data_IF_416848997141
#
_entry.id   IF_416848997141
#
_cell.length_a   1.000
_cell.length_b   1.000
_cell.length_c   1.000
_cell.angle_alpha   90.00
_cell.angle_beta   90.00
_cell.angle_gamma   90.00
#
_symmetry.space_group_name_H-M   'P 1'
#
loop_
_entity.id
_entity.type
_entity.pdbx_description
1 polymer ?
#
# COMPACT_ATOMS: atom_id res chain seq x y z
N UNK A 1 13.90 0.16 -15.57
CA UNK A 1 13.29 1.39 -15.95
C UNK A 1 13.91 2.10 -15.75
N UNK A 2 15.07 2.76 -15.39
CA UNK A 2 16.14 3.41 -15.97
C UNK A 2 16.45 3.47 -17.83
N UNK A 3 16.30 2.28 -18.72
CA UNK A 3 17.27 2.28 -19.33
C UNK A 3 15.88 2.55 -20.65
N UNK A 4 15.09 2.76 -19.90
CA UNK A 4 13.37 2.52 -21.03
C UNK A 4 13.57 4.01 -21.71
N UNK A 5 12.77 4.47 -22.71
CA UNK A 5 12.46 5.28 -23.33
C UNK A 5 11.04 5.95 -23.23
N UNK A 6 10.70 6.96 -23.45
CA UNK A 6 8.99 7.85 -24.04
C UNK A 6 8.80 6.93 -24.74
N UNK A 7 7.06 6.54 -25.30
CA UNK A 7 6.83 5.71 -26.32
C UNK A 7 6.28 6.22 -27.35
N UNK A 8 5.82 7.76 -27.19
CA UNK A 8 5.98 8.99 -28.16
C UNK A 8 6.74 9.97 -28.16
N UNK A 9 7.20 10.71 -28.95
CA UNK A 9 8.22 11.49 -29.09
C UNK A 9 7.84 12.81 -28.59
N UNK A 10 9.17 13.26 -27.71
CA UNK A 10 10.49 12.85 -28.17
C UNK A 10 11.03 11.72 -27.71
N UNK A 11 11.39 10.86 -28.04
CA UNK A 11 12.24 9.69 -27.29
C UNK A 11 13.39 10.08 -26.85
N UNK A 12 12.88 10.11 -25.65
CA UNK A 12 14.11 10.21 -24.34
C UNK A 12 14.07 9.09 -23.55
N UNK A 13 15.00 9.07 -22.37
CA UNK A 13 14.73 8.33 -21.42
C UNK A 13 14.11 8.68 -20.76
N UNK A 14 13.10 7.24 -20.09
CA UNK A 14 11.88 8.23 -19.01
C UNK A 14 12.38 8.39 -17.97
N UNK A 15 13.47 8.37 -17.26
CA UNK A 15 14.61 9.46 -16.23
C UNK A 15 14.63 10.63 -16.33
N UNK A 16 14.38 11.34 -17.62
CA UNK A 16 14.87 12.34 -18.00
C UNK A 16 13.20 12.55 -18.52
N UNK A 17 12.49 12.35 -18.65
CA UNK A 17 10.97 12.95 -18.97
C UNK A 17 10.09 13.44 -17.79
N UNK A 18 9.66 14.81 -17.60
CA UNK A 18 9.16 15.20 -16.34
C UNK A 18 7.94 14.52 -15.64
N UNK A 19 7.15 13.71 -16.84
CA UNK A 19 6.00 13.24 -16.79
C UNK A 19 6.05 12.00 -15.89
N UNK A 20 7.34 11.28 -16.26
CA UNK A 20 7.55 9.97 -15.86
C UNK A 20 8.31 10.15 -14.07
N UNK A 21 8.70 11.52 -14.32
CA UNK A 21 9.75 11.84 -12.89
C UNK A 21 8.38 11.92 -11.89
N UNK A 22 7.39 12.77 -12.21
CA UNK A 22 5.91 13.13 -11.39
C UNK A 22 5.54 11.25 -11.01
N UNK A 23 4.90 10.66 -11.77
CA UNK A 23 4.62 9.14 -11.46
C UNK A 23 5.50 8.51 -10.92
N UNK A 24 7.06 8.59 -10.78
CA UNK A 24 7.31 7.54 -9.80
C UNK A 24 8.21 8.64 -8.79
N UNK A 25 8.03 9.79 -8.90
CA UNK A 25 7.81 10.56 -7.26
C UNK A 25 6.36 10.30 -6.48
N UNK A 26 5.48 10.27 -7.22
CA UNK A 26 4.11 9.90 -6.47
C UNK A 26 4.24 8.24 -5.89
N UNK A 27 4.61 7.51 -6.61
CA UNK A 27 4.17 6.31 -6.12
C UNK A 27 5.63 5.76 -5.30
N UNK A 28 6.91 6.72 -5.40
CA UNK A 28 7.71 6.82 -3.91
C UNK A 28 7.15 7.40 -2.76
N UNK A 29 6.15 8.41 -3.11
CA UNK A 29 5.68 9.07 -2.12
C UNK A 29 4.81 8.21 -1.20
N UNK A 30 3.79 7.30 -2.03
CA UNK A 30 2.81 6.58 -1.27
C UNK A 30 3.45 5.21 -0.78
N UNK A 31 4.67 4.78 -1.40
CA UNK A 31 5.43 3.96 -0.57
C UNK A 31 5.86 4.19 0.87
N UNK A 32 6.75 5.74 0.43
CA UNK A 32 7.29 6.42 1.92
C UNK A 32 6.27 6.43 2.90
N UNK A 33 4.99 7.10 2.66
CA UNK A 33 4.11 6.82 3.64
C UNK A 33 3.27 5.38 4.36
N UNK A 34 3.23 4.69 3.27
CA UNK A 34 2.68 3.55 3.94
C UNK A 34 3.99 2.43 4.38
N UNK A 35 5.47 3.05 4.87
CA UNK A 35 6.64 2.28 5.37
C UNK A 35 6.07 3.27 6.90
N UNK A 36 5.99 4.60 6.58
CA UNK A 36 6.10 5.17 7.63
C UNK A 36 5.01 4.92 8.70
N UNK A 37 3.85 4.93 8.27
CA UNK A 37 2.63 4.34 8.86
C UNK A 37 3.28 3.30 9.70
N UNK A 38 3.50 1.74 8.77
CA UNK A 38 4.16 0.91 9.60
C UNK A 38 4.48 0.61 10.79
N UNK A 39 5.56 1.27 10.55
CA UNK A 39 6.99 1.62 11.47
C UNK A 39 6.27 2.22 12.99
N UNK A 40 5.34 3.28 12.45
CA UNK A 40 4.38 3.66 13.87
C UNK A 40 3.65 2.65 14.52
N UNK A 41 2.78 1.70 13.84
CA UNK A 41 2.02 0.47 14.10
C UNK A 41 3.44 -0.41 14.64
N UNK A 42 4.07 -1.02 14.26
CA UNK A 42 5.11 -1.65 14.99
C UNK A 42 5.56 -1.57 16.30
N UNK A 43 5.69 0.05 16.12
CA UNK A 43 6.14 0.56 17.56
C UNK A 43 5.65 0.74 18.60
N UNK A 44 3.99 1.52 18.50
CA UNK A 44 3.11 1.69 19.22
C UNK A 44 2.50 -0.14 19.61
N UNK A 45 2.53 -0.98 18.72
CA UNK A 45 2.01 -2.05 19.08
C UNK A 45 3.27 -2.62 20.69
N UNK A 46 4.55 -2.17 19.84
CA UNK A 46 5.52 -2.97 20.99
C UNK A 46 5.30 -2.66 22.40
N UNK A 47 5.69 -1.08 21.97
CA UNK A 47 4.83 -0.22 23.60
C UNK A 47 3.83 -0.67 24.42
N UNK A 48 2.84 -1.08 23.24
CA UNK A 48 1.40 -1.33 23.80
C UNK A 48 1.41 -2.34 25.02
N UNK A 49 2.54 -3.40 24.14
CA UNK A 49 2.18 -5.57 24.33
C UNK A 49 3.05 -5.00 25.67
N UNK A 50 4.53 -4.25 25.57
CA UNK A 50 5.16 -4.27 27.41
C UNK A 50 4.78 -4.02 28.06
N UNK A 51 3.78 -3.12 27.92
CA UNK A 51 3.01 -2.18 29.34
C UNK A 51 1.44 -3.09 29.16
N UNK A 52 1.38 -4.21 28.72
CA UNK A 52 0.31 -4.86 29.07
C UNK A 52 -1.59 -4.28 28.62
N UNK A 53 -1.23 -2.74 28.18
CA UNK A 53 -2.37 -2.10 27.78
C UNK A 53 -3.24 -2.34 26.02
N UNK A 54 -2.98 -3.62 26.14
CA UNK A 54 -3.85 -4.23 24.44
C UNK A 54 -5.19 -4.13 25.00
N UNK A 55 -5.49 -3.29 24.44
CA UNK A 55 -7.35 -3.08 24.13
C UNK A 55 -7.87 -3.54 22.96
N UNK A 56 -9.52 -3.85 22.62
CA UNK A 56 -10.00 -4.45 21.54
C UNK A 56 -9.61 -2.92 20.46
N UNK A 57 -9.82 -1.50 21.29
CA UNK A 57 -9.76 -0.70 20.33
C UNK A 57 -8.50 -0.08 19.63
N UNK A 58 -7.28 -0.82 20.47
CA UNK A 58 -6.21 -0.59 19.84
C UNK A 58 -5.73 -1.79 18.85
N UNK A 59 -6.02 -3.08 18.76
CA UNK A 59 -6.27 -3.78 18.19
C UNK A 59 -6.88 -3.38 16.82
N UNK A 60 -7.73 -2.89 16.80
CA UNK A 60 -8.78 -2.46 15.63
C UNK A 60 -8.02 -1.46 14.95
N UNK A 61 -7.44 -0.43 15.52
CA UNK A 61 -6.53 1.26 15.20
C UNK A 61 -5.39 0.59 14.28
N UNK A 62 -4.45 -0.21 14.97
CA UNK A 62 -3.32 -1.23 14.26
C UNK A 62 -3.66 -1.71 13.29
N UNK A 63 -4.78 -2.87 13.29
CA UNK A 63 -5.42 -3.47 12.29
C UNK A 63 -5.79 -2.85 11.33
N UNK A 64 -6.45 -1.74 11.18
CA UNK A 64 -7.05 -0.62 10.03
C UNK A 64 -5.72 0.13 9.29
N UNK A 65 -4.60 0.80 10.11
CA UNK A 65 -3.73 1.54 9.80
C UNK A 65 -3.16 0.28 8.88
N UNK A 66 -3.25 -1.17 9.21
CA UNK A 66 -2.46 -1.75 8.70
C UNK A 66 -2.99 -2.11 7.14
N UNK A 67 -4.14 -2.10 7.13
CA UNK A 67 -4.98 -2.18 6.00
C UNK A 67 -4.65 -1.00 4.77
N UNK A 68 -4.41 0.35 5.74
CA UNK A 68 -4.29 1.41 4.74
C UNK A 68 -2.83 1.56 4.44
N UNK A 69 -2.37 0.77 4.62
CA UNK A 69 -0.78 0.31 4.35
C UNK A 69 -0.79 -0.32 2.87
N UNK A 70 -1.23 -1.33 3.30
CA UNK A 70 -1.55 -2.44 2.21
C UNK A 70 -2.21 -1.38 1.16
N UNK A 71 -3.43 -0.93 1.37
CA UNK A 71 -4.06 0.28 -0.02
C UNK A 71 -3.05 1.13 -0.27
N UNK A 72 -2.43 2.01 0.39
CA UNK A 72 -1.60 2.43 -0.47
C UNK A 72 -0.07 2.23 -1.19
N UNK A 73 0.33 1.01 -0.91
CA UNK A 73 1.30 0.09 -1.37
C UNK A 73 0.46 -0.73 -2.80
N UNK A 74 -0.91 -0.78 -2.97
CA UNK A 74 -1.37 -1.43 -3.76
C UNK A 74 -1.94 -0.43 -4.38
N UNK A 75 -2.04 0.87 -4.43
CA UNK A 75 -2.26 2.02 -5.43
C UNK A 75 -1.29 2.54 -5.77
N UNK A 76 0.11 2.34 -5.27
CA UNK A 76 1.61 3.02 -6.14
C UNK A 76 1.69 1.54 -6.89
N UNK A 77 1.42 0.77 -7.10
CA UNK A 77 1.89 -0.69 -8.12
C UNK A 77 0.63 -0.64 -8.68
N UNK A 78 -0.71 -0.97 -8.84
CA UNK A 78 -1.73 -0.68 -9.14
C UNK A 78 -2.01 0.19 -10.44
N UNK A 79 -1.90 1.54 -9.93
CA UNK A 79 -2.74 2.52 -10.67
C UNK A 79 -0.88 3.74 -11.43
N UNK A 80 -0.04 3.12 -11.08
CA UNK A 80 0.97 4.12 -10.97
C UNK A 80 2.05 3.37 -11.89
N UNK A 81 2.90 1.73 -11.12
CA UNK A 81 3.99 1.33 -11.48
C UNK A 81 3.96 0.49 -12.60
N UNK A 82 2.27 -0.18 -12.72
CA UNK A 82 2.37 -1.14 -13.95
C UNK A 82 2.00 -0.45 -14.82
N UNK A 83 1.35 0.39 -14.96
CA UNK A 83 1.13 0.97 -16.47
C UNK A 83 1.78 2.06 -16.78
N UNK A 84 3.25 2.67 -16.01
CA UNK A 84 4.30 3.19 -16.28
C UNK A 84 5.55 2.05 -16.75
N UNK A 85 5.26 1.25 -15.91
CA UNK A 85 6.35 -0.02 -16.48
C UNK A 85 6.50 -0.40 -17.87
N UNK A 86 5.09 -0.51 -18.39
CA UNK A 86 5.01 -1.35 -19.97
C UNK A 86 5.11 -2.88 -19.95
N UNK A 87 3.78 -3.37 -20.59
CA UNK A 87 4.07 -4.70 -21.03
C UNK A 87 4.86 -5.83 -20.73
N UNK A 88 6.24 -5.64 -20.81
CA UNK A 88 7.31 -6.30 -20.88
C UNK A 88 7.75 -6.37 -19.62
N UNK A 89 7.53 -5.32 -18.53
CA UNK A 89 8.04 -5.75 -16.94
C UNK A 89 6.90 -6.35 -16.32
N UNK A 90 5.79 -6.68 -17.16
CA UNK A 90 4.85 -7.89 -16.75
C UNK A 90 5.05 -8.96 -17.17
N UNK A 91 5.74 -9.72 -17.61
CA UNK A 91 6.20 -11.04 -18.31
C UNK A 91 6.95 -11.44 -18.04
N UNK A 92 7.18 -13.33 -18.17
CA UNK A 92 8.16 -14.09 -17.93
C UNK A 92 8.57 -14.00 -16.66
N UNK A 93 7.92 -13.73 -15.51
CA UNK A 93 8.64 -13.80 -14.19
C UNK A 93 9.09 -12.67 -13.42
N UNK A 94 9.07 -11.45 -14.50
CA UNK A 94 10.26 -9.97 -14.02
C UNK A 94 9.71 -9.88 -12.91
N UNK A 95 9.97 -8.96 -11.91
CA UNK A 95 10.46 -8.83 -10.32
C UNK A 95 8.72 -8.25 -10.32
N UNK A 96 9.00 -6.93 -11.35
CA UNK A 96 7.67 -5.99 -11.15
C UNK A 96 6.61 -7.51 -11.18
N UNK A 97 6.44 -8.12 -12.46
CA UNK A 97 5.02 -9.17 -11.97
C UNK A 97 4.57 -9.95 -10.79
N UNK A 98 5.96 -10.45 -10.14
CA UNK A 98 6.16 -11.45 -9.05
C UNK A 98 5.45 -10.15 -7.89
N UNK A 99 6.11 -9.17 -8.08
CA UNK A 99 5.42 -7.88 -6.58
C UNK A 99 3.87 -7.81 -6.87
N UNK A 100 3.74 -7.27 -8.51
CA UNK A 100 1.66 -6.95 -8.38
C UNK A 100 1.29 -8.26 -8.35
N UNK A 101 1.40 -9.52 -8.44
CA UNK A 101 0.67 -10.63 -8.45
C UNK A 101 0.76 -10.74 -6.79
N UNK A 102 1.79 -10.98 -6.04
CA UNK A 102 2.11 -11.35 -4.54
C UNK A 102 0.68 -9.82 -3.83
N UNK A 103 0.95 -8.76 -4.39
CA UNK A 103 0.23 -7.16 -3.31
C UNK A 103 -1.31 -8.06 -4.27
N UNK A 104 -1.39 -8.21 -5.54
CA UNK A 104 -2.95 -8.24 -5.97
C UNK A 104 -3.07 -10.01 -5.59
N UNK A 105 -3.22 -10.89 -4.42
CA UNK A 105 -3.08 -11.75 -3.79
C UNK A 105 -3.37 -10.90 -2.38
N UNK A 106 -2.60 -10.07 -1.69
CA UNK A 106 -2.90 -9.77 -0.52
C UNK A 106 -3.84 -8.85 -0.53
N UNK A 107 -3.98 -7.76 -1.57
CA UNK A 107 -5.07 -6.59 -1.29
C UNK A 107 -6.72 -7.76 -1.55
N UNK A 108 -6.41 -9.14 -2.06
CA UNK A 108 -7.60 -9.21 -2.08
C UNK A 108 -8.33 -10.35 -1.23
N UNK A 109 -7.60 -10.76 -0.54
CA UNK A 109 -6.96 -11.82 0.84
C UNK A 109 -8.41 -11.66 1.72
N UNK A 110 -9.18 -12.30 1.89
CA UNK A 110 -10.54 -12.02 2.98
C UNK A 110 -9.91 -10.97 3.98
N UNK A 111 -9.07 -11.18 4.70
CA UNK A 111 -8.88 -10.65 5.51
C UNK A 111 -8.66 -9.35 5.14
N UNK A 112 -8.16 -8.70 4.73
CA UNK A 112 -8.70 -7.61 3.61
C UNK A 112 -9.37 -6.66 3.52
N UNK A 113 -9.77 -7.88 2.19
CA UNK A 113 -11.00 -6.91 1.39
C UNK A 113 -12.34 -7.26 1.97
N UNK A 114 -11.93 -8.04 3.13
CA UNK A 114 -13.64 -8.47 3.62
C UNK A 114 -13.46 -8.03 5.24
N UNK A 115 -13.19 -8.75 5.89
CA UNK A 115 -13.05 -8.03 6.63
C UNK A 115 -12.17 -6.73 8.04
N UNK A 116 -11.08 -6.24 7.40
CA UNK A 116 -10.54 -5.20 7.61
C UNK A 116 -11.81 -3.74 7.03
N UNK A 117 -12.15 -4.11 5.89
CA UNK A 117 -12.75 -3.62 4.83
C UNK A 117 -13.67 -3.23 5.27
N UNK A 118 -14.61 -4.16 6.31
CA UNK A 118 -16.38 -4.09 6.43
C UNK A 118 -16.40 -3.84 8.27
N UNK A 119 -16.11 -5.07 8.73
CA UNK A 119 -16.02 -5.42 9.92
C UNK A 119 -15.15 -4.44 10.89
N UNK A 120 -14.40 -4.66 10.89
CA UNK A 120 -13.26 -4.22 11.63
C UNK A 120 -13.63 -2.49 11.40
N UNK A 121 -13.57 -1.83 10.23
CA UNK A 121 -14.22 -0.71 9.81
C UNK A 121 -14.47 0.04 10.43
N UNK A 122 -16.10 -0.85 10.80
CA UNK A 122 -17.43 -0.46 11.17
C UNK A 122 -16.94 -0.38 12.82
N UNK A 123 -16.92 -1.84 13.29
CA UNK A 123 -16.38 -2.14 14.99
C UNK A 123 -15.68 -0.47 15.19
N UNK A 124 -14.58 -0.35 14.90
CA UNK A 124 -13.94 1.09 15.28
C UNK A 124 -14.59 1.93 15.16
N UNK A 125 -15.44 2.39 14.19
CA UNK A 125 -16.63 3.37 14.40
C UNK A 125 -17.65 3.57 15.29
N UNK A 126 -17.78 2.60 15.80
CA UNK A 126 -18.51 2.18 16.65
C UNK A 126 -18.02 2.65 17.92
N UNK A 127 -17.03 1.95 18.61
CA UNK A 127 -16.14 2.30 19.28
C UNK A 127 -16.03 4.25 19.73
N UNK A 128 -15.56 4.45 18.70
CA UNK A 128 -15.36 6.17 18.29
C UNK A 128 -16.56 6.68 18.73
N UNK A 129 -18.07 6.23 18.72
CA UNK A 129 -19.28 7.24 19.03
C UNK A 129 -19.87 6.31 20.15
N UNK A 130 -19.10 5.01 21.00
CA UNK A 130 -20.13 4.75 21.88
C UNK A 130 -20.80 4.32 22.05
N UNK A 131 -21.31 3.57 20.60
CA UNK A 131 -22.36 3.08 20.11
C UNK A 131 -22.41 1.39 20.65
N UNK A 132 -22.95 0.86 21.35
CA UNK A 132 -22.54 -0.14 21.58
C UNK A 132 -23.02 -1.04 20.61
N UNK A 133 -21.95 -2.53 20.45
CA UNK A 133 -21.75 -3.49 19.19
C UNK A 133 -22.66 -4.50 19.66
#
# INVERSE_FOLDING_TARGET
MRERTTVYPPTVPRTEDPDYQLYYGEAAGRIAAARAAMSSVLRQWGETAENGSVTRDVELRMSIISREVVRLSWSAVSDILIPTAGSSAVRAGERLERIWRDMSTLQTHAGVSIYLATMATRELGQLAFDVAS
#
